data_IF_259602198015
#
_entry.id   IF_259602198015
#
_cell.length_a   1.000
_cell.length_b   1.000
_cell.length_c   1.000
_cell.angle_alpha   90.00
_cell.angle_beta   90.00
_cell.angle_gamma   90.00
#
_symmetry.space_group_name_H-M   'P 1'
#
loop_
_entity.id
_entity.type
_entity.pdbx_description
1 polymer ?
#
# COMPACT_ATOMS: atom_id res chain seq x y z
N UNK A 1 2.20 -17.25 -35.40
CA UNK A 1 1.70 -16.42 -34.25
C UNK A 1 2.36 -16.22 -33.39
N UNK A 2 3.41 -15.99 -33.15
CA UNK A 2 4.23 -15.89 -31.40
C UNK A 2 3.29 -14.94 -31.07
N UNK A 3 2.70 -15.82 -29.75
CA UNK A 3 1.98 -14.84 -28.73
C UNK A 3 3.06 -13.96 -28.32
N UNK A 4 2.40 -12.27 -28.85
CA UNK A 4 3.47 -11.48 -27.80
C UNK A 4 3.46 -11.35 -26.21
N UNK A 5 4.50 -11.88 -25.79
CA UNK A 5 4.75 -11.72 -24.35
C UNK A 5 3.99 -10.61 -23.95
N UNK A 6 2.73 -10.98 -22.52
CA UNK A 6 2.48 -9.76 -21.91
C UNK A 6 3.78 -8.98 -21.02
N UNK A 7 3.85 -7.94 -21.23
CA UNK A 7 4.92 -6.82 -20.47
C UNK A 7 4.65 -6.48 -18.70
N UNK A 8 3.24 -6.56 -19.13
CA UNK A 8 3.06 -6.03 -17.54
C UNK A 8 1.73 -6.29 -17.36
N UNK A 9 1.34 -6.77 -16.28
CA UNK A 9 -0.36 -6.99 -15.74
C UNK A 9 -0.46 -5.82 -14.17
N UNK A 10 -1.13 -5.17 -15.00
CA UNK A 10 -1.91 -3.95 -13.92
C UNK A 10 -2.88 -4.60 -12.61
N UNK A 11 -2.88 -4.60 -11.44
CA UNK A 11 -3.37 -5.30 -10.54
C UNK A 11 -4.69 -4.08 -9.94
N UNK A 12 -6.04 -4.38 -10.40
CA UNK A 12 -6.83 -3.18 -9.78
C UNK A 12 -7.64 -4.16 -9.17
N UNK A 13 -7.61 -4.16 -7.61
CA UNK A 13 -8.26 -4.61 -6.37
C UNK A 13 -9.62 -3.27 -6.36
N UNK A 14 -10.84 -4.05 -6.80
CA UNK A 14 -11.93 -2.86 -6.19
C UNK A 14 -13.01 -3.65 -5.45
N UNK A 15 -13.66 -2.93 -4.83
CA UNK A 15 -14.74 -2.97 -4.05
C UNK A 15 -15.52 -1.25 -4.03
N UNK A 16 -16.77 -1.75 -4.01
CA UNK A 16 -17.57 -0.30 -4.15
C UNK A 16 -16.77 0.86 -4.96
N UNK A 17 -16.44 0.80 -6.42
CA UNK A 17 -15.95 1.42 -7.00
C UNK A 17 -16.12 1.98 -8.18
N UNK A 18 -17.85 1.71 -8.75
CA UNK A 18 -18.64 1.92 -9.41
C UNK A 18 -18.16 3.28 -10.10
N UNK A 19 -18.18 4.56 -9.41
CA UNK A 19 -17.65 5.75 -9.67
C UNK A 19 -16.31 6.46 -10.31
N UNK A 20 -15.41 5.15 -9.83
CA UNK A 20 -14.26 5.39 -10.03
C UNK A 20 -13.07 4.10 -10.94
N UNK A 21 -13.63 3.37 -11.11
CA UNK A 21 -12.87 2.35 -11.82
C UNK A 21 -12.43 2.38 -13.27
N UNK A 22 -13.36 3.42 -13.97
CA UNK A 22 -13.29 3.81 -15.46
C UNK A 22 -12.06 4.32 -15.37
N UNK A 23 -12.12 5.62 -14.45
CA UNK A 23 -10.96 6.41 -14.56
C UNK A 23 -9.34 5.40 -14.13
N UNK A 24 -9.59 4.92 -12.91
CA UNK A 24 -8.65 4.32 -12.93
C UNK A 24 -7.91 3.27 -13.78
N UNK A 25 -8.76 2.35 -14.76
CA UNK A 25 -8.47 1.48 -15.89
C UNK A 25 -7.97 2.11 -17.28
N UNK A 26 -8.65 3.50 -17.54
CA UNK A 26 -8.34 4.41 -18.29
C UNK A 26 -6.84 4.62 -17.96
N UNK A 27 -6.14 5.14 -17.32
CA UNK A 27 -5.24 5.02 -16.60
C UNK A 27 -3.93 4.15 -17.36
N UNK A 28 -4.25 3.00 -16.50
CA UNK A 28 -3.96 1.64 -16.66
C UNK A 28 -3.75 1.57 -17.78
N UNK A 29 -4.73 1.30 -19.01
CA UNK A 29 -4.38 1.22 -20.46
C UNK A 29 -3.79 2.27 -21.00
N UNK A 30 -3.51 3.27 -20.83
CA UNK A 30 -2.59 4.64 -21.69
C UNK A 30 -0.96 4.58 -20.98
N UNK A 31 -0.99 3.65 -20.09
CA UNK A 31 0.70 3.16 -19.96
C UNK A 31 1.21 3.01 -21.59
N UNK A 32 2.52 4.11 -21.73
CA UNK A 32 3.31 3.74 -22.69
C UNK A 32 4.15 2.34 -22.54
N UNK A 33 3.70 1.48 -22.70
CA UNK A 33 4.47 -0.17 -22.29
C UNK A 33 4.18 -1.01 -23.90
N UNK A 34 4.79 -1.70 -24.46
CA UNK A 34 4.50 -2.30 -25.78
C UNK A 34 3.14 -3.43 -25.23
N UNK A 35 3.60 -4.22 -24.66
CA UNK A 35 1.95 -5.36 -24.38
C UNK A 35 1.85 -5.10 -22.55
N UNK A 36 0.59 -4.68 -22.44
CA UNK A 36 0.02 -5.38 -21.08
C UNK A 36 -1.34 -5.68 -20.63
N UNK A 37 -1.81 -6.07 -19.75
CA UNK A 37 -2.94 -6.62 -19.36
C UNK A 37 -3.54 -5.97 -17.99
N UNK A 38 -4.64 -5.40 -17.64
CA UNK A 38 -5.45 -4.83 -16.26
C UNK A 38 -6.08 -6.00 -16.11
N UNK A 39 -6.03 -6.27 -14.98
CA UNK A 39 -6.65 -7.40 -14.26
C UNK A 39 -7.63 -6.69 -12.96
N UNK A 40 -9.13 -6.02 -13.73
CA UNK A 40 -9.62 -6.15 -12.46
C UNK A 40 -10.29 -7.04 -11.48
N UNK A 41 -10.02 -7.00 -10.56
CA UNK A 41 -10.78 -8.28 -9.20
C UNK A 41 -11.65 -7.73 -8.53
N UNK A 42 -13.32 -7.75 -8.40
CA UNK A 42 -14.11 -7.37 -7.94
C UNK A 42 -14.33 -7.88 -5.99
N UNK A 43 -14.00 -7.63 -5.49
CA UNK A 43 -14.32 -8.18 -4.05
C UNK A 43 -15.70 -8.46 -3.74
N UNK A 44 -16.76 -8.78 -4.74
CA UNK A 44 -17.56 -8.93 -4.51
C UNK A 44 -18.24 -7.62 -3.73
N UNK A 45 -18.18 -6.64 -4.82
CA UNK A 45 -19.04 -5.67 -4.28
C UNK A 45 -20.65 -5.57 -4.74
N UNK A 46 -21.25 -4.71 -3.53
CA UNK A 46 -23.07 -4.66 -3.61
C UNK A 46 -23.68 -4.00 -5.37
N UNK A 47 -22.32 -2.79 -5.60
CA UNK A 47 -22.57 -1.82 -6.60
C UNK A 47 -22.17 -2.75 -7.98
N UNK A 48 -22.65 -1.24 -8.69
CA UNK A 48 -22.41 -1.68 -10.46
C UNK A 48 -20.71 -1.70 -10.66
N UNK A 49 -19.77 -1.92 -9.70
CA UNK A 49 -18.37 -2.22 -10.02
C UNK A 49 -18.53 -3.42 -11.13
N UNK A 50 -18.61 -4.56 -10.96
CA UNK A 50 -18.47 -5.58 -11.96
C UNK A 50 -19.01 -5.26 -13.00
N UNK A 51 -20.49 -4.25 -13.52
CA UNK A 51 -20.88 -3.64 -14.52
C UNK A 51 -19.78 -2.88 -15.09
N UNK A 52 -19.50 -2.04 -15.02
CA UNK A 52 -18.47 -1.24 -14.88
C UNK A 52 -17.10 -1.47 -15.69
N UNK A 53 -16.99 -2.47 -15.12
CA UNK A 53 -15.83 -3.08 -15.68
C UNK A 53 -15.98 -4.30 -17.11
N UNK A 54 -16.94 -4.71 -16.93
CA UNK A 54 -17.94 -5.26 -18.06
C UNK A 54 -17.87 -4.84 -19.32
N UNK A 55 -18.21 -3.60 -18.92
CA UNK A 55 -18.19 -2.16 -19.57
C UNK A 55 -16.71 -1.68 -20.73
N UNK A 56 -16.31 -1.39 -20.08
CA UNK A 56 -14.35 -1.43 -20.07
C UNK A 56 -13.83 -2.50 -20.72
N UNK A 57 -14.11 -3.76 -20.53
CA UNK A 57 -13.85 -4.81 -21.47
C UNK A 57 -14.65 -5.20 -22.85
N UNK A 58 -15.76 -4.87 -22.75
CA UNK A 58 -16.78 -4.29 -24.22
C UNK A 58 -15.37 -3.80 -25.23
N UNK A 59 -14.58 -2.48 -24.69
CA UNK A 59 -13.64 -1.63 -24.85
C UNK A 59 -12.19 -2.07 -25.32
N UNK A 60 -11.85 -2.71 -24.70
CA UNK A 60 -10.69 -2.84 -24.41
C UNK A 60 -10.02 -4.53 -23.94
N UNK A 61 -9.96 -5.45 -25.44
CA UNK A 61 -9.98 -6.71 -24.53
C UNK A 61 -8.46 -6.73 -23.68
N UNK A 62 -7.27 -5.98 -23.48
CA UNK A 62 -6.47 -5.81 -22.19
C UNK A 62 -6.89 -5.87 -21.08
N UNK A 63 -8.61 -5.55 -20.90
CA UNK A 63 -8.88 -5.49 -19.32
C UNK A 63 -10.12 -7.03 -19.09
N UNK A 64 -9.51 -7.32 -17.89
CA UNK A 64 -10.37 -8.60 -17.33
C UNK A 64 -11.06 -8.53 -16.37
N UNK A 65 -11.51 -9.35 -15.84
CA UNK A 65 -12.65 -9.12 -14.68
C UNK A 65 -12.55 -10.90 -14.36
N UNK A 66 -11.92 -10.74 -12.95
CA UNK A 66 -12.32 -11.60 -12.14
C UNK A 66 -12.85 -11.19 -10.55
N UNK A 67 -14.28 -11.96 -10.15
CA UNK A 67 -15.17 -11.66 -9.30
C UNK A 67 -14.59 -13.05 -7.99
N UNK A 68 -14.35 -11.94 -6.75
CA UNK A 68 -14.59 -13.09 -5.91
C UNK A 68 -16.18 -13.61 -5.17
N UNK A 69 -16.20 -14.65 -4.55
CA UNK A 69 -17.64 -14.94 -4.07
C UNK A 69 -18.14 -14.34 -2.63
N UNK A 70 -16.96 -13.99 -1.91
CA UNK A 70 -17.23 -12.92 -0.90
C UNK A 70 -15.90 -11.99 -0.96
N UNK A 71 -16.63 -11.05 -0.24
CA UNK A 71 -15.54 -9.78 0.26
C UNK A 71 -14.74 -10.48 1.78
N UNK A 72 -13.16 -10.50 0.37
CA UNK A 72 -12.28 -10.97 1.45
C UNK A 72 -11.20 -9.63 1.57
N UNK A 73 -11.12 -8.67 0.77
CA UNK A 73 -10.57 -7.23 1.00
C UNK A 73 -9.72 -7.43 0.05
N UNK A 74 -8.53 -6.36 0.23
CA UNK A 74 -7.51 -5.81 -0.85
C UNK A 74 -6.49 -7.15 -1.36
N UNK A 75 -6.22 -8.01 -0.31
CA UNK A 75 -5.22 -8.54 0.21
C UNK A 75 -5.89 -9.96 -0.54
N UNK A 76 -6.99 -10.47 -0.42
CA UNK A 76 -7.53 -11.48 -1.35
C UNK A 76 -7.38 -11.01 -2.38
N UNK A 77 -8.06 -10.01 -3.05
CA UNK A 77 -8.28 -9.51 -4.33
C UNK A 77 -6.97 -9.70 -5.32
N UNK A 78 -5.89 -8.67 -4.86
CA UNK A 78 -4.66 -8.83 -5.55
C UNK A 78 -3.79 -9.64 -5.43
N UNK A 79 -4.09 -10.72 -4.43
CA UNK A 79 -3.77 -12.60 -4.52
C UNK A 79 -3.85 -13.36 -5.70
N UNK A 80 -5.75 -13.32 -6.40
CA UNK A 80 -6.35 -14.11 -6.85
C UNK A 80 -5.93 -12.79 -8.56
N UNK A 81 -5.38 -12.01 -8.60
CA UNK A 81 -4.85 -10.87 -9.32
C UNK A 81 -3.69 -11.78 -9.60
N UNK A 82 -2.46 -11.97 -8.47
CA UNK A 82 -1.15 -12.20 -9.00
C UNK A 82 -1.41 -13.64 -9.69
N UNK A 83 -2.31 -14.83 -8.92
CA UNK A 83 -2.65 -15.75 -9.42
C UNK A 83 -2.63 -16.50 -10.89
N UNK A 84 -3.80 -15.13 -12.03
CA UNK A 84 -4.20 -15.23 -12.97
C UNK A 84 -3.21 -13.79 -13.66
N UNK A 85 -2.00 -13.63 -13.34
CA UNK A 85 -1.34 -12.85 -14.38
C UNK A 85 -0.50 -13.29 -14.85
N UNK A 86 -0.38 -12.98 -15.92
CA UNK A 86 1.06 -13.37 -17.39
C UNK A 86 1.79 -12.16 -17.46
N UNK A 87 1.63 -11.18 -17.05
CA UNK A 87 3.11 -10.03 -17.46
C UNK A 87 4.13 -10.46 -16.61
N UNK A 88 5.25 -10.12 -17.41
CA UNK A 88 6.58 -10.31 -16.56
C UNK A 88 6.65 -9.68 -15.15
N UNK A 89 6.05 -8.20 -15.50
CA UNK A 89 6.29 -7.44 -14.30
C UNK A 89 4.73 -7.01 -13.46
N UNK A 90 4.26 -7.32 -12.57
CA UNK A 90 3.29 -6.73 -11.50
C UNK A 90 3.14 -5.15 -10.83
N UNK A 91 2.37 -4.27 -11.53
CA UNK A 91 1.98 -3.26 -10.97
C UNK A 91 1.19 -3.34 -10.26
N UNK A 92 0.71 -2.63 -8.67
CA UNK A 92 -0.25 -2.40 -7.95
C UNK A 92 -1.02 -0.59 -8.40
N UNK A 93 -2.46 -0.61 -8.66
CA UNK A 93 -3.00 0.27 -9.11
C UNK A 93 -4.47 0.00 -7.87
N UNK A 94 -4.85 1.13 -6.88
CA UNK A 94 -5.84 1.34 -6.56
C UNK A 94 -6.97 1.56 -7.52
N UNK A 95 -8.31 1.22 -7.00
CA UNK A 95 -9.17 1.64 -8.18
C UNK A 95 -9.95 2.47 -8.31
N UNK A 96 -9.08 3.79 -7.11
CA UNK A 96 -9.64 5.08 -6.84
C UNK A 96 -8.57 6.72 -7.51
N UNK A 97 -7.11 5.36 -8.23
CA UNK A 97 -6.11 6.11 -8.42
C UNK A 97 -5.58 6.48 -9.64
N UNK A 98 -4.52 6.59 -9.70
CA UNK A 98 -4.15 6.90 -11.33
C UNK A 98 -2.64 6.90 -11.67
N UNK A 99 -2.42 6.41 -12.57
CA UNK A 99 -0.80 6.36 -13.29
C UNK A 99 -0.55 7.53 -14.02
N UNK A 100 0.38 8.32 -14.16
CA UNK A 100 1.01 8.80 -15.18
C UNK A 100 1.40 8.28 -16.66
N UNK A 101 1.19 8.06 -17.70
CA UNK A 101 1.47 7.31 -18.55
C UNK A 101 2.91 7.33 -18.86
N UNK A 102 3.93 7.35 -18.52
CA UNK A 102 4.87 6.91 -19.01
C UNK A 102 5.97 5.86 -17.24
N UNK A 103 5.16 6.07 -16.11
CA UNK A 103 5.26 5.10 -15.35
C UNK A 103 5.71 4.04 -15.57
N UNK A 104 5.27 3.08 -16.04
CA UNK A 104 5.70 1.89 -16.19
C UNK A 104 6.72 1.30 -16.93
N UNK A 105 7.03 2.26 -18.12
CA UNK A 105 7.98 2.22 -19.16
C UNK A 105 9.07 2.83 -17.92
N UNK A 106 9.08 3.72 -17.70
CA UNK A 106 10.27 4.23 -16.43
C UNK A 106 10.63 3.00 -15.62
N UNK A 107 9.93 2.63 -14.72
CA UNK A 107 9.62 1.99 -13.80
C UNK A 107 10.47 0.52 -14.10
N UNK A 108 10.11 0.16 -14.85
CA UNK A 108 10.30 -1.14 -15.89
C UNK A 108 11.76 -1.70 -16.59
N UNK A 109 11.72 -0.09 -16.93
CA UNK A 109 13.52 0.01 -18.08
C UNK A 109 14.50 0.03 -16.89
N UNK A 110 14.16 1.01 -15.61
CA UNK A 110 15.22 1.02 -14.83
C UNK A 110 15.41 -0.54 -13.92
N UNK A 111 14.36 -1.53 -13.95
CA UNK A 111 14.16 -2.34 -12.92
C UNK A 111 15.19 -3.39 -13.46
N UNK A 112 15.07 -3.76 -15.03
CA UNK A 112 15.79 -4.13 -16.10
C UNK A 112 17.25 -4.06 -16.26
N UNK A 113 17.34 -2.74 -16.54
CA UNK A 113 18.80 -2.09 -16.21
C UNK A 113 19.82 -2.47 -14.67
N UNK A 114 19.04 -2.91 -13.37
CA UNK A 114 20.12 -2.92 -12.33
C UNK A 114 19.65 -3.91 -12.06
N UNK A 115 18.65 -5.00 -12.82
CA UNK A 115 17.93 -6.40 -12.05
C UNK A 115 17.31 -6.17 -10.55
N UNK A 116 16.61 -5.38 -10.91
CA UNK A 116 15.66 -4.70 -9.49
C UNK A 116 14.64 -6.22 -9.29
N UNK A 117 13.96 -6.92 -8.24
CA UNK A 117 12.73 -7.45 -8.00
C UNK A 117 11.48 -6.55 -7.67
N UNK A 118 12.10 -5.52 -7.24
CA UNK A 118 10.69 -4.72 -6.83
C UNK A 118 11.56 -3.30 -7.14
N UNK A 119 10.62 -1.97 -7.44
CA UNK A 119 10.51 -1.01 -7.62
C UNK A 119 9.65 0.06 -7.25
N UNK A 120 9.94 0.59 -6.27
CA UNK A 120 8.54 2.05 -6.06
C UNK A 120 9.32 3.37 -6.76
N UNK A 121 8.11 3.85 -6.81
CA UNK A 121 8.54 5.51 -7.17
C UNK A 121 7.80 6.50 -6.62
N UNK A 122 7.74 7.62 -6.33
CA UNK A 122 6.62 8.22 -5.45
C UNK A 122 5.50 9.02 -5.74
N UNK A 123 4.56 9.16 -4.87
CA UNK A 123 3.41 9.65 -5.69
C UNK A 123 2.71 11.08 -5.16
N UNK A 124 2.16 11.17 -6.33
CA UNK A 124 1.70 12.92 -5.69
C UNK A 124 0.19 12.45 -5.29
N UNK A 125 0.05 13.62 -4.24
CA UNK A 125 -1.74 13.41 -3.83
C UNK A 125 -2.27 14.64 -4.47
N UNK A 126 -3.59 14.02 -5.38
CA UNK A 126 -4.25 14.78 -6.38
C UNK A 126 -5.72 14.50 -5.91
N UNK A 127 -6.94 15.42 -6.19
CA UNK A 127 -7.92 16.15 -6.09
C UNK A 127 -8.60 14.84 -6.85
N UNK A 128 -10.20 15.15 -7.06
CA UNK A 128 -11.31 14.06 -7.70
C UNK A 128 -11.00 14.77 -9.19
N UNK A 129 -10.43 15.75 -9.29
CA UNK A 129 -10.27 16.47 -10.77
C UNK A 129 -8.46 15.84 -11.88
N UNK A 130 -7.68 15.34 -10.72
CA UNK A 130 -6.66 15.31 -10.68
C UNK A 130 -5.70 16.02 -11.03
N UNK A 131 -5.78 17.45 -10.33
CA UNK A 131 -4.90 18.47 -9.91
C UNK A 131 -3.97 17.61 -8.31
N UNK A 132 -3.09 18.35 -8.76
CA UNK A 132 -2.05 18.16 -7.84
C UNK A 132 -2.23 18.72 -6.47
N UNK A 133 -1.88 18.23 -5.09
CA UNK A 133 -2.51 18.74 -4.03
C UNK A 133 -0.88 18.54 -3.00
N UNK A 134 -0.39 20.27 -2.82
CA UNK A 134 0.77 20.07 -2.35
C UNK A 134 2.24 19.18 -2.99
N UNK A 135 3.20 19.13 -2.23
CA UNK A 135 4.62 18.29 -2.46
C UNK A 135 4.43 16.64 -2.64
N UNK A 136 4.85 16.14 -3.31
CA UNK A 136 4.86 14.23 -3.28
C UNK A 136 4.48 14.04 -2.46
N UNK A 137 4.58 12.72 -1.70
CA UNK A 137 4.12 12.03 -0.49
C UNK A 137 5.94 12.24 0.18
N UNK A 138 6.66 11.82 -0.36
CA UNK A 138 8.05 11.68 0.02
C UNK A 138 8.86 12.76 -0.51
N UNK A 139 8.71 14.21 -0.69
CA UNK A 139 9.23 15.22 -1.55
C UNK A 139 9.97 16.16 0.11
N UNK A 140 9.93 15.31 1.59
CA UNK A 140 10.51 15.62 2.43
C UNK A 140 11.64 15.04 2.65
N UNK A 141 11.65 14.25 2.15
CA UNK A 141 13.16 13.35 1.87
C UNK A 141 14.17 13.84 1.52
N UNK A 142 14.00 14.76 0.60
CA UNK A 142 14.71 14.81 -0.35
C UNK A 142 15.30 13.84 -1.23
N UNK A 143 15.15 13.23 -1.77
CA UNK A 143 15.49 12.28 -2.56
C UNK A 143 15.83 12.62 -3.99
N UNK A 144 16.86 12.71 -4.95
CA UNK A 144 17.06 13.31 -6.07
C UNK A 144 17.49 12.28 -6.66
N UNK A 145 18.09 11.08 -6.43
CA UNK A 145 18.63 9.84 -7.72
C UNK A 145 17.65 8.91 -7.20
N UNK A 146 17.73 7.85 -8.03
CA UNK A 146 17.87 6.36 -7.82
C UNK A 146 18.33 5.79 -6.48
N UNK A 147 17.58 5.08 -5.48
CA UNK A 147 18.31 4.38 -4.20
C UNK A 147 17.52 2.74 -4.07
N UNK A 148 18.64 2.08 -4.19
CA UNK A 148 18.56 0.94 -3.26
C UNK A 148 18.21 1.31 -1.69
N UNK A 149 16.81 -0.01 -1.43
CA UNK A 149 16.94 0.39 -0.11
C UNK A 149 16.38 -0.90 0.49
N UNK A 150 18.04 -1.08 1.05
CA UNK A 150 17.76 -2.23 1.84
C UNK A 150 17.01 -2.48 3.07
N UNK A 151 16.34 -3.73 3.59
CA UNK A 151 15.42 -3.90 4.79
C UNK A 151 15.61 -2.89 5.73
N UNK A 152 16.68 -2.66 6.48
CA UNK A 152 16.82 -1.88 7.33
C UNK A 152 16.36 -0.40 7.24
N UNK A 153 16.84 0.22 5.61
CA UNK A 153 16.37 1.61 5.25
C UNK A 153 14.61 1.25 4.92
N UNK A 154 14.20 0.25 4.57
CA UNK A 154 12.85 0.46 4.57
C UNK A 154 12.07 0.21 5.87
N UNK A 155 12.46 -0.75 6.65
CA UNK A 155 11.77 -0.45 8.13
C UNK A 155 11.97 0.73 9.14
N UNK A 156 13.45 1.30 8.60
CA UNK A 156 13.32 2.73 8.90
C UNK A 156 12.43 3.48 8.57
N UNK A 157 11.82 3.88 7.48
CA UNK A 157 10.87 4.64 6.87
C UNK A 157 9.05 3.80 7.04
N UNK A 158 8.77 2.72 7.97
CA UNK A 158 7.73 2.47 8.18
C UNK A 158 7.99 2.18 9.61
N UNK A 159 8.40 3.15 10.51
CA UNK A 159 8.07 2.79 11.71
C UNK A 159 6.74 3.35 12.37
N UNK A 160 5.85 3.85 11.47
CA UNK A 160 4.87 4.34 12.10
C UNK A 160 5.17 5.51 13.03
N UNK A 161 6.01 6.72 12.78
CA UNK A 161 6.03 7.99 13.37
C UNK A 161 5.36 8.97 13.10
N UNK A 162 4.70 9.99 14.27
CA UNK A 162 3.83 10.96 13.73
C UNK A 162 4.52 11.99 12.83
N UNK A 163 3.92 12.41 12.00
CA UNK A 163 4.54 13.49 10.74
C UNK A 163 5.65 12.64 9.82
N UNK A 164 5.72 11.64 9.93
CA UNK A 164 6.45 10.60 9.06
C UNK A 164 5.92 10.37 7.80
N UNK A 165 6.44 10.42 6.77
CA UNK A 165 5.61 10.03 5.31
C UNK A 165 6.08 8.28 5.67
N UNK A 166 5.34 7.84 5.27
CA UNK A 166 5.17 6.21 5.49
C UNK A 166 5.84 5.28 3.89
N UNK A 167 6.84 5.06 4.42
CA UNK A 167 6.86 4.09 2.86
C UNK A 167 6.01 3.06 2.43
N UNK A 168 5.43 2.44 3.02
CA UNK A 168 5.24 1.49 2.85
C UNK A 168 3.37 1.48 1.96
N UNK A 169 3.30 3.03 1.88
CA UNK A 169 2.10 3.94 1.17
C UNK A 169 2.39 3.34 -0.92
N UNK A 170 3.33 3.07 -0.66
CA UNK A 170 3.94 3.16 -2.36
C UNK A 170 3.88 1.92 -2.86
N UNK A 171 3.07 2.11 -4.08
CA UNK A 171 2.83 0.95 -4.75
C UNK A 171 3.67 0.35 -5.76
N UNK A 172 4.33 -0.50 -5.52
CA UNK A 172 4.86 -1.45 -6.08
C UNK A 172 5.36 -1.72 -7.42
N UNK A 173 5.96 -1.55 -8.73
CA UNK A 173 6.60 -2.76 -9.51
C UNK A 173 6.91 -3.50 -9.32
N UNK A 174 6.52 -5.26 -9.30
CA UNK A 174 7.27 -5.99 -8.85
C UNK A 174 7.36 -7.40 -10.19
N UNK A 175 9.10 -7.66 -10.24
CA UNK A 175 8.97 -8.79 -10.59
C UNK A 175 8.46 -10.40 -10.78
N UNK A 176 7.54 -10.22 -11.26
CA UNK A 176 6.65 -11.71 -11.07
C UNK A 176 7.04 -12.96 -11.39
N UNK A 177 8.24 -13.60 -11.36
CA UNK A 177 9.03 -14.36 -11.58
C UNK A 177 9.29 -14.58 -9.94
N UNK A 178 10.21 -13.06 -9.63
CA UNK A 178 10.14 -13.29 -7.66
C UNK A 178 9.28 -13.83 -7.50
N UNK A 179 8.60 -12.72 -7.12
CA UNK A 179 6.98 -13.07 -6.33
C UNK A 179 6.79 -14.46 -6.64
N UNK A 180 6.66 -15.55 -7.75
CA UNK A 180 6.11 -16.64 -7.62
C UNK A 180 6.90 -17.81 -7.34
N UNK A 181 8.38 -17.41 -7.29
CA UNK A 181 9.20 -18.50 -7.00
C UNK A 181 9.20 -18.35 -5.29
N UNK A 182 9.10 -17.14 -5.08
CA UNK A 182 9.44 -17.33 -3.47
C UNK A 182 7.75 -17.33 -2.51
N UNK A 183 7.03 -17.68 -3.56
CA UNK A 183 5.54 -17.66 -3.05
C UNK A 183 5.01 -16.53 -2.09
N UNK A 184 5.44 -15.60 -2.52
CA UNK A 184 5.13 -14.00 -1.88
C UNK A 184 4.15 -13.74 -2.53
N UNK A 185 2.91 -13.26 -0.80
CA UNK A 185 1.54 -13.27 -1.23
C UNK A 185 1.27 -12.34 -0.27
N UNK A 186 0.32 -11.38 -0.03
CA UNK A 186 -0.30 -10.78 0.71
C UNK A 186 -1.34 -10.99 1.87
N UNK A 187 -0.72 -11.06 2.76
CA UNK A 187 -1.45 -11.25 4.04
C UNK A 187 -2.96 -10.95 4.24
N UNK A 188 -3.95 -12.22 3.77
CA UNK A 188 -5.71 -11.87 4.09
C UNK A 188 -6.07 -11.21 5.13
N UNK A 189 -5.19 -11.74 6.29
CA UNK A 189 -5.84 -10.82 7.69
C UNK A 189 -5.55 -9.91 7.99
N UNK A 190 -4.91 -9.42 7.09
CA UNK A 190 -4.32 -7.66 7.06
C UNK A 190 -5.45 -6.56 6.10
N UNK A 191 -6.45 -5.92 6.67
CA UNK A 191 -6.94 -5.13 5.66
C UNK A 191 -6.44 -3.29 5.53
N UNK A 192 -5.18 -3.57 6.33
CA UNK A 192 -4.63 -2.31 6.46
C UNK A 192 -2.91 -2.65 6.81
N UNK A 193 -1.74 -2.42 5.92
CA UNK A 193 -0.47 -2.48 6.26
C UNK A 193 -0.06 -3.60 5.84
N UNK A 194 -1.07 -4.35 4.79
CA UNK A 194 -0.22 -5.39 3.69
C UNK A 194 0.43 -5.42 2.72
N UNK A 195 0.55 -3.94 1.54
CA UNK A 195 1.61 -3.62 1.09
C UNK A 195 3.29 -3.61 1.87
N UNK A 196 2.48 -3.21 3.33
CA UNK A 196 4.16 -3.37 4.19
C UNK A 196 4.78 -4.57 4.06
N UNK A 197 4.21 -5.43 4.59
CA UNK A 197 4.76 -7.21 4.90
C UNK A 197 4.95 -7.36 3.46
N UNK A 198 4.29 -7.97 2.44
CA UNK A 198 4.86 -8.30 0.84
C UNK A 198 6.08 -7.63 0.73
N UNK A 199 6.49 -6.32 1.42
CA UNK A 199 7.82 -5.52 1.01
C UNK A 199 8.80 -6.30 1.67
N UNK A 200 8.67 -6.27 2.73
CA UNK A 200 9.49 -6.71 3.79
C UNK A 200 10.00 -7.70 3.69
N UNK A 201 8.37 -8.97 3.06
CA UNK A 201 8.75 -10.35 3.30
C UNK A 201 9.75 -10.60 1.60
N UNK A 202 9.50 -9.36 0.70
CA UNK A 202 10.63 -10.00 -0.40
C UNK A 202 11.93 -9.52 -0.15
N UNK A 203 12.69 -8.31 0.87
CA UNK A 203 13.71 -8.09 1.12
C UNK A 203 13.81 -8.84 1.68
N UNK A 204 13.40 -9.84 2.99
CA UNK A 204 13.90 -10.78 3.84
C UNK A 204 14.34 -12.00 3.04
N UNK A 205 13.62 -12.50 1.90
CA UNK A 205 14.31 -13.38 1.39
C UNK A 205 15.03 -13.05 0.13
N UNK A 206 15.45 -11.77 0.51
CA UNK A 206 16.78 -11.42 -1.14
C UNK A 206 16.95 -10.61 -1.90
N UNK A 207 15.18 -10.51 -1.87
CA UNK A 207 14.88 -9.51 -3.14
C UNK A 207 15.16 -7.94 -2.78
N UNK A 208 15.42 -7.61 -4.41
CA UNK A 208 15.93 -6.23 -4.42
C UNK A 208 15.30 -5.12 -4.64
N UNK A 209 15.17 -4.54 -3.52
CA UNK A 209 13.77 -3.33 -3.67
C UNK A 209 15.14 -2.08 -4.46
N UNK A 210 14.72 -0.87 -5.53
CA UNK A 210 14.85 0.25 -5.40
C UNK A 210 13.66 1.49 -5.50
N UNK A 211 13.93 2.79 -5.14
CA UNK A 211 13.35 3.84 -5.32
C UNK A 211 13.62 5.07 -6.42
N UNK A 212 13.01 5.55 -6.86
CA UNK A 212 12.76 5.97 -8.65
C UNK A 212 11.95 7.62 -7.44
N UNK A 213 12.90 8.91 -7.71
CA UNK A 213 12.49 10.16 -7.15
C UNK A 213 11.13 10.75 -7.70
N UNK A 214 10.99 9.83 -9.11
CA UNK A 214 10.42 11.29 -9.66
C UNK A 214 8.34 10.49 -9.68
N UNK A 215 7.93 11.33 -9.12
CA UNK A 215 6.39 10.89 -8.97
C UNK A 215 5.38 10.64 -10.19
N UNK A 216 4.75 9.06 -9.98
CA UNK A 216 4.27 8.64 -11.21
C UNK A 216 2.94 8.16 -10.66
N UNK A 217 2.77 7.98 -9.52
CA UNK A 217 1.49 7.37 -9.12
C UNK A 217 0.66 8.94 -8.56
N UNK A 218 -0.31 8.34 -8.81
CA UNK A 218 -1.45 10.00 -8.52
C UNK A 218 -2.61 9.31 -7.47
N UNK A 219 -2.12 9.96 -6.09
CA UNK A 219 -2.97 9.17 -5.41
C UNK A 219 -4.29 10.09 -4.91
N UNK A 220 -5.71 9.53 -5.40
CA UNK A 220 -6.91 10.80 -5.04
C UNK A 220 -7.04 10.79 -3.89
N UNK A 221 -7.28 11.88 -3.71
CA UNK A 221 -7.71 12.25 -1.93
C UNK A 221 -8.88 12.31 -1.74
N UNK A 222 -9.62 11.29 -0.94
CA UNK A 222 -11.09 11.53 -0.60
C UNK A 222 -11.54 11.72 0.97
N UNK A 223 -12.41 12.36 1.03
CA UNK A 223 -12.97 12.29 2.23
C UNK A 223 -13.66 10.80 3.11
N UNK A 224 -13.44 10.39 4.10
CA UNK A 224 -13.53 8.40 4.29
C UNK A 224 -12.75 8.14 3.89
N UNK A 225 -11.45 8.36 3.26
CA UNK A 225 -10.41 7.35 3.26
C UNK A 225 -10.11 6.35 4.31
N UNK A 226 -10.16 5.05 4.11
CA UNK A 226 -9.87 3.40 5.19
C UNK A 226 -8.38 3.64 5.96
N UNK A 227 -7.14 4.41 4.85
CA UNK A 227 -5.86 4.77 5.43
C UNK A 227 -6.01 5.66 6.88
N UNK A 228 -6.83 6.70 7.09
CA UNK A 228 -6.45 7.59 8.11
C UNK A 228 -6.96 7.39 9.54
N UNK A 229 -7.16 6.04 9.65
CA UNK A 229 -7.78 5.84 11.40
C UNK A 229 -7.33 4.19 10.99
N UNK A 230 -6.16 4.03 12.31
CA UNK A 230 -5.76 2.80 13.35
C UNK A 230 -7.43 2.55 13.86
N UNK A 231 -7.66 1.31 13.18
CA UNK A 231 -8.97 0.40 14.41
C UNK A 231 -7.97 0.10 15.48
N UNK A 232 -8.25 -0.65 16.67
CA UNK A 232 -7.30 -1.04 17.40
C UNK A 232 -7.71 -2.88 17.19
N UNK A 233 -8.37 -3.32 16.43
CA UNK A 233 -8.33 -4.83 16.10
C UNK A 233 -7.37 -4.56 14.80
N UNK A 234 -7.17 -3.85 13.53
CA UNK A 234 -6.23 -3.60 12.99
C UNK A 234 -4.84 -3.51 13.43
N UNK A 235 -4.72 -2.60 14.44
CA UNK A 235 -3.07 -2.66 15.06
C UNK A 235 -2.86 -4.15 16.01
N UNK A 236 -3.95 -5.03 16.60
CA UNK A 236 -3.92 -6.33 16.95
C UNK A 236 -3.22 -7.39 15.36
N UNK A 237 -3.80 -7.23 14.47
CA UNK A 237 -3.83 -7.67 13.57
C UNK A 237 -2.12 -7.60 12.80
N UNK A 238 -1.94 -6.13 12.92
CA UNK A 238 -0.69 -5.66 12.10
C UNK A 238 0.60 -6.52 13.33
N UNK A 239 0.51 -6.24 14.96
CA UNK A 239 1.30 -6.67 16.00
C UNK A 239 1.35 -8.40 15.90
N UNK A 240 0.45 -9.18 15.35
CA UNK A 240 0.41 -10.57 15.21
C UNK A 240 1.24 -10.63 14.13
N UNK A 241 0.78 -10.18 12.99
CA UNK A 241 1.59 -10.60 11.27
C UNK A 241 3.35 -9.92 11.67
N UNK A 242 3.77 -8.22 12.33
CA UNK A 242 5.34 -8.06 12.60
C UNK A 242 5.51 -9.10 13.35
N UNK A 243 5.44 -9.94 14.40
CA UNK A 243 5.66 -11.21 14.77
C UNK A 243 6.05 -12.42 14.01
N UNK A 244 4.95 -12.89 13.37
CA UNK A 244 4.68 -13.95 12.62
C UNK A 244 6.14 -13.97 11.68
N UNK A 245 6.47 -12.01 10.85
CA UNK A 245 7.50 -12.11 9.98
C UNK A 245 8.77 -12.48 10.67
N UNK A 246 8.65 -11.82 11.65
CA UNK A 246 9.89 -11.91 12.65
C UNK A 246 10.53 -13.22 13.58
N UNK A 247 9.51 -14.19 13.61
CA UNK A 247 9.42 -15.41 13.57
C UNK A 247 10.03 -15.94 12.35
N UNK A 248 9.54 -16.14 11.52
CA UNK A 248 9.96 -16.80 10.33
C UNK A 248 11.76 -16.19 9.70
N UNK A 249 11.96 -15.14 9.63
CA UNK A 249 13.11 -14.28 9.37
C UNK A 249 13.94 -14.44 10.57
N UNK A 250 13.92 -15.03 11.38
CA UNK A 250 14.71 -14.98 13.21
C UNK A 250 16.35 -14.94 12.25
N UNK A 251 16.88 -16.24 11.33
CA UNK A 251 18.32 -16.21 10.82
C UNK A 251 18.88 -15.63 9.86
N UNK A 252 17.54 -15.05 9.33
CA UNK A 252 18.41 -14.20 8.17
C UNK A 252 17.83 -12.49 8.56
N UNK A 253 17.24 -12.49 9.04
CA UNK A 253 17.30 -10.61 9.79
C UNK A 253 18.47 -10.47 10.83
N UNK A 254 19.02 -9.21 10.03
CA UNK A 254 20.13 -8.83 11.21
C UNK A 254 19.29 -8.50 12.57
N UNK A 255 20.86 -7.96 13.20
CA UNK A 255 20.42 -7.39 14.22
C UNK A 255 19.59 -6.31 14.82
N UNK A 256 19.93 -5.15 13.81
CA UNK A 256 19.61 -3.93 13.30
C UNK A 256 17.96 -3.99 12.79
N UNK A 257 17.62 -5.16 12.03
CA UNK A 257 16.19 -4.72 11.43
C UNK A 257 15.32 -5.41 12.35
N UNK A 258 15.81 -6.64 13.32
CA UNK A 258 14.84 -6.82 14.51
C UNK A 258 14.73 -5.84 15.23
N UNK A 259 15.65 -5.25 15.51
CA UNK A 259 15.44 -4.05 16.49
C UNK A 259 14.63 -2.56 15.78
N UNK A 260 14.63 -2.63 14.92
CA UNK A 260 13.78 -1.81 13.65
C UNK A 260 12.30 -2.14 13.93
N UNK A 261 12.00 -3.81 13.56
CA UNK A 261 10.41 -4.42 14.07
C UNK A 261 9.83 -4.17 15.16
N UNK A 262 11.06 -4.03 16.50
CA UNK A 262 10.82 -3.89 17.97
C UNK A 262 10.51 -2.95 18.27
N UNK A 263 10.56 -1.89 17.41
CA UNK A 263 10.39 -0.31 17.33
C UNK A 263 9.03 -0.20 17.12
N UNK A 264 8.87 -0.83 15.17
CA UNK A 264 7.88 -0.64 14.97
C UNK A 264 6.16 -1.37 15.53
N UNK A 265 6.69 -2.15 16.54
CA UNK A 265 5.81 -2.91 17.45
C UNK A 265 5.33 -1.90 18.54
N UNK A 266 6.45 -1.42 19.03
CA UNK A 266 5.80 -0.25 20.26
C UNK A 266 5.42 0.48 19.80
N UNK A 267 5.49 1.66 18.75
CA UNK A 267 4.74 2.51 17.86
C UNK A 267 3.33 2.03 17.49
N UNK A 268 2.86 1.01 17.33
CA UNK A 268 1.70 0.59 16.89
C UNK A 268 0.70 0.19 17.95
N UNK A 269 1.54 -0.47 19.12
CA UNK A 269 0.48 -0.84 20.41
C UNK A 269 0.40 0.66 21.10
N UNK A 270 1.43 1.45 21.09
CA UNK A 270 1.10 2.88 21.76
C UNK A 270 0.16 3.95 21.20
N UNK A 271 0.11 3.49 19.66
CA UNK A 271 -1.26 4.27 18.38
C UNK A 271 -2.32 3.87 18.94
N UNK A 272 -2.26 2.03 19.19
CA UNK A 272 -3.93 1.45 19.18
C UNK A 272 -3.87 2.01 20.83
N UNK A 273 -3.47 2.36 21.60
CA UNK A 273 -3.79 2.43 23.17
C UNK A 273 -4.12 4.04 23.17
N UNK A 274 -3.61 4.87 22.61
CA UNK A 274 -3.95 6.21 22.15
C UNK A 274 -5.32 6.44 21.48
N UNK A 275 -5.76 5.40 20.75
CA UNK A 275 -6.66 5.33 20.11
C UNK A 275 -7.98 4.87 21.42
N UNK A 276 -7.76 4.09 21.94
CA UNK A 276 -8.47 3.37 22.80
C UNK A 276 -8.54 4.45 23.91
N UNK A 277 -7.82 4.79 24.31
CA UNK A 277 -7.94 6.61 25.59
C UNK A 277 -9.07 7.39 24.51
N UNK A 278 -8.65 8.16 23.35
CA UNK A 278 -9.44 8.84 23.23
C UNK A 278 -10.86 8.25 23.10
N UNK A 279 -11.42 6.98 22.61
CA UNK A 279 -12.38 6.56 22.27
C UNK A 279 -13.31 6.38 23.48
N UNK A 280 -12.49 5.74 24.83
CA UNK A 280 -12.93 5.67 26.05
C UNK A 280 -13.21 7.27 26.34
N UNK A 281 -12.60 8.00 26.52
CA UNK A 281 -12.84 9.74 27.07
C UNK A 281 -14.25 10.43 25.82
N UNK A 282 -14.25 10.27 24.57
CA UNK A 282 -15.02 10.60 24.08
C UNK A 282 -16.62 9.99 24.56
N UNK A 283 -16.47 8.90 25.05
CA UNK A 283 -17.80 7.78 25.54
C UNK A 283 -18.13 7.95 26.97
N UNK A 284 -17.32 9.14 27.65
CA UNK A 284 -17.06 9.24 29.10
C UNK A 284 -16.69 7.88 30.37
N UNK A 285 -16.38 7.28 29.12
CA UNK A 285 -15.74 5.86 30.06
C UNK A 285 -14.04 6.72 30.80
N UNK A 286 -13.65 7.45 31.19
CA UNK A 286 -12.75 8.10 31.99
C UNK A 286 -12.05 6.95 32.42
N UNK A 287 -12.50 6.10 33.50
CA UNK A 287 -11.76 4.82 34.48
C UNK A 287 -10.72 4.21 33.17
N UNK A 288 -11.28 3.57 32.10
CA UNK A 288 -11.05 2.92 30.89
C UNK A 288 -9.80 3.46 30.23
N UNK A 289 -9.64 4.87 29.85
CA UNK A 289 -8.70 5.99 29.46
C UNK A 289 -7.71 5.96 30.06
N UNK A 290 -7.93 6.30 31.73
CA UNK A 290 -6.26 6.32 32.80
C UNK A 290 -6.15 4.79 33.08
N UNK A 291 -6.42 4.01 32.89
CA UNK A 291 -6.45 2.26 32.75
C UNK A 291 -5.74 2.16 31.67
N UNK A 292 -5.46 2.21 30.56
CA UNK A 292 -4.93 2.69 29.58
C UNK A 292 -3.82 3.27 29.47
N UNK A 293 -3.68 3.84 29.73
CA UNK A 293 -2.73 5.24 29.36
C UNK A 293 -1.66 4.98 30.61
N UNK A 294 -2.06 4.75 32.16
CA UNK A 294 -1.40 3.83 33.07
C UNK A 294 -0.70 2.45 32.28
N UNK A 295 -1.25 1.58 31.88
CA UNK A 295 -0.35 0.41 31.75
C UNK A 295 0.45 0.94 30.23
N UNK A 296 0.45 2.35 30.14
CA UNK A 296 1.21 2.30 28.45
C UNK A 296 1.66 3.59 28.40
N UNK A 297 2.27 4.41 29.17
CA UNK A 297 2.66 6.15 29.44
C UNK A 297 2.97 6.60 27.96
N UNK A 298 3.55 5.74 27.63
CA UNK A 298 4.06 6.31 26.26
C UNK A 298 2.85 6.78 25.08
N UNK A 299 1.95 6.03 25.23
CA UNK A 299 0.58 6.57 24.08
C UNK A 299 0.16 8.03 25.03
N UNK A 300 0.43 8.08 26.49
CA UNK A 300 0.40 9.33 26.64
C UNK A 300 0.36 10.68 25.93
N UNK A 301 1.83 10.38 25.89
CA UNK A 301 2.35 11.69 24.38
C UNK A 301 1.98 11.63 23.37
N UNK A 302 1.92 10.22 22.82
CA UNK A 302 1.36 10.26 21.28
C UNK A 302 -0.17 11.17 21.18
N UNK A 303 -1.13 10.05 22.05
CA UNK A 303 -2.54 10.98 22.44
C UNK A 303 -3.00 12.67 22.09
N UNK A 304 -1.88 13.09 23.03
CA UNK A 304 -1.51 14.50 23.18
C UNK A 304 -1.12 14.85 21.58
N UNK A 305 -0.27 14.67 20.80
CA UNK A 305 0.24 15.15 19.72
C UNK A 305 -1.24 14.91 19.09
N UNK A 306 -1.78 14.00 19.05
CA UNK A 306 -3.09 13.66 17.78
C UNK A 306 -4.37 14.95 18.11
N UNK A 307 -4.12 15.32 19.57
CA UNK A 307 -5.22 15.90 20.03
C UNK A 307 -4.92 17.39 19.67
N UNK A 308 -3.69 17.56 19.80
CA UNK A 308 -2.87 19.38 19.03
C UNK A 308 -2.58 19.26 17.48
N UNK A 309 -2.55 18.60 16.79
CA UNK A 309 -2.94 18.16 15.12
C UNK A 309 -4.14 18.29 14.91
N UNK A 310 -5.24 17.43 15.31
CA UNK A 310 -6.83 18.13 14.99
C UNK A 310 -6.91 19.47 15.57
N UNK A 311 -6.82 20.08 16.74
CA UNK A 311 -7.31 21.72 17.09
C UNK A 311 -6.41 22.51 15.80
N UNK A 312 -5.15 22.35 15.37
CA UNK A 312 -4.55 23.07 14.39
C UNK A 312 -5.64 23.19 13.32
N UNK A 313 -5.64 21.72 12.44
CA UNK A 313 -6.12 21.71 11.17
C UNK A 313 -7.77 22.35 11.23
N UNK A 314 -8.48 22.08 12.29
CA UNK A 314 -10.03 23.03 12.73
C UNK A 314 -9.62 24.74 12.87
N UNK A 315 -8.92 24.70 13.29
CA UNK A 315 -8.13 26.35 12.69
C UNK A 315 -7.82 27.34 11.39
N UNK A 316 -7.36 26.43 10.64
CA UNK A 316 -7.06 26.72 9.26
C UNK A 316 -8.13 26.40 8.38
N UNK A 317 -9.68 25.84 8.74
CA UNK A 317 -10.61 26.16 8.07
C UNK A 317 -11.42 27.16 8.76
#
# INVERSE_FOLDING_TARGET
MTSRRVKATIIVAAWRAEDTLSRSVRSALAQDIGSLEVIVVDDASPDGTSRATRELMAVDPRVRLLTLDRNGGPSAARNAAIEAARGEWLAVLDSDDQMQPERLLRMITFAESVGADCVYDDLQPVDPEGRPLGSSHLAALAINSPQKWPIERFLTGCRALPGQAALGYLKPVLRRSFVMQNGLRYDTNLRNGEDFHLIAELLAVGGELWFLPTPGYLYTHRDGSISRRLNPDHARALLHADKAFCARHVDTLSAEARRLMRQRDRNFADLAAAEIAIRAIKSGKLLRATGTLLRRPSAAIRMFRQIRGGLARRRAV
#
